data_IF_728264549052
#
_entry.id   IF_728264549052
#
_cell.length_a   1.000
_cell.length_b   1.000
_cell.length_c   1.000
_cell.angle_alpha   90.00
_cell.angle_beta   90.00
_cell.angle_gamma   90.00
#
_symmetry.space_group_name_H-M   'P 1'
#
loop_
_entity.id
_entity.type
_entity.pdbx_description
1 polymer ?
#
# COMPACT_ATOMS: atom_id res chain seq x y z
N UNK A 1 -41.08 -35.08 -41.70
CA UNK A 1 -41.95 -35.10 -41.09
C UNK A 1 -41.03 -34.39 -39.78
N UNK A 2 -41.01 -32.68 -39.51
CA UNK A 2 -40.51 -31.89 -38.88
C UNK A 2 -41.29 -31.70 -38.07
N UNK A 3 -41.03 -31.43 -37.16
CA UNK A 3 -41.70 -31.24 -35.69
C UNK A 3 -42.17 -29.86 -35.56
N UNK A 4 -43.54 -29.40 -35.32
CA UNK A 4 -43.96 -28.10 -35.34
C UNK A 4 -43.74 -27.47 -33.99
N UNK A 5 -43.32 -27.94 -33.42
CA UNK A 5 -41.98 -27.42 -31.82
C UNK A 5 -41.60 -26.47 -31.81
N UNK A 6 -40.88 -26.15 -33.40
CA UNK A 6 -39.49 -25.30 -32.94
C UNK A 6 -39.54 -24.10 -33.88
N UNK A 7 -40.70 -23.67 -33.82
CA UNK A 7 -41.41 -22.23 -34.42
C UNK A 7 -41.36 -20.69 -33.68
N UNK A 8 -41.63 -21.24 -32.29
CA UNK A 8 -41.57 -20.40 -30.81
C UNK A 8 -40.17 -20.49 -30.13
N UNK A 9 -39.09 -20.77 -30.65
CA UNK A 9 -38.19 -20.73 -30.04
C UNK A 9 -37.66 -19.50 -30.69
N UNK A 10 -37.25 -18.24 -29.72
CA UNK A 10 -37.12 -16.88 -30.06
C UNK A 10 -35.56 -17.15 -30.59
N UNK A 11 -34.95 -16.74 -31.58
CA UNK A 11 -34.02 -17.34 -32.36
C UNK A 11 -32.75 -15.88 -32.27
N UNK A 12 -33.58 -14.92 -32.01
CA UNK A 12 -32.63 -13.16 -31.56
C UNK A 12 -32.22 -13.42 -29.41
N UNK A 13 -31.02 -13.28 -29.85
CA UNK A 13 -30.11 -13.32 -28.83
C UNK A 13 -29.86 -11.77 -28.58
N UNK A 14 -31.29 -10.86 -28.51
CA UNK A 14 -30.91 -9.14 -28.73
C UNK A 14 -31.18 -8.65 -27.53
N UNK A 15 -31.38 -9.56 -26.15
CA UNK A 15 -31.69 -9.34 -25.41
C UNK A 15 -30.87 -9.67 -24.18
N UNK A 16 -29.86 -9.83 -24.57
CA UNK A 16 -28.59 -9.38 -23.51
C UNK A 16 -28.08 -8.49 -23.51
N UNK A 17 -28.78 -7.42 -23.09
CA UNK A 17 -27.90 -6.48 -22.05
C UNK A 17 -26.77 -7.10 -22.02
N UNK A 18 -25.69 -6.62 -22.59
CA UNK A 18 -24.40 -6.51 -22.36
C UNK A 18 -24.27 -7.45 -20.74
N UNK A 19 -23.70 -8.77 -21.79
CA UNK A 19 -23.10 -9.69 -20.39
C UNK A 19 -22.55 -8.99 -19.18
N UNK A 20 -23.43 -8.88 -17.70
CA UNK A 20 -22.77 -8.01 -16.55
C UNK A 20 -21.87 -9.12 -16.03
N UNK A 21 -20.14 -8.87 -16.87
CA UNK A 21 -19.37 -9.37 -16.02
C UNK A 21 -19.58 -8.81 -14.63
N UNK A 22 -19.76 -9.62 -13.91
CA UNK A 22 -20.35 -9.43 -12.48
C UNK A 22 -19.53 -8.68 -11.62
N UNK A 23 -19.28 -7.37 -12.08
CA UNK A 23 -18.74 -6.08 -11.20
C UNK A 23 -19.44 -4.91 -10.62
N UNK A 24 -19.60 -5.31 -9.14
CA UNK A 24 -20.66 -4.38 -8.20
C UNK A 24 -20.67 -2.88 -8.98
N UNK A 25 -21.22 -2.12 -9.22
CA UNK A 25 -21.53 -0.58 -9.91
C UNK A 25 -20.36 0.10 -8.96
N UNK A 26 -19.56 0.63 -10.06
CA UNK A 26 -17.83 0.95 -9.34
C UNK A 26 -18.64 3.06 -9.60
N UNK A 27 -18.61 2.89 -8.17
CA UNK A 27 -19.08 4.50 -7.47
C UNK A 27 -17.75 5.12 -8.63
N UNK A 28 -18.40 6.16 -9.26
CA UNK A 28 -17.43 6.95 -10.07
C UNK A 28 -16.73 8.51 -9.11
N UNK A 29 -17.69 8.73 -8.07
CA UNK A 29 -17.57 9.71 -6.79
C UNK A 29 -16.55 8.81 -5.88
N UNK A 30 -16.45 7.65 -5.64
CA UNK A 30 -15.35 7.08 -4.51
C UNK A 30 -14.27 7.02 -5.69
N UNK A 31 -14.57 6.72 -6.88
CA UNK A 31 -13.06 6.73 -7.61
C UNK A 31 -12.24 7.91 -7.54
N UNK A 32 -13.26 9.34 -7.83
CA UNK A 32 -12.34 10.36 -7.72
C UNK A 32 -12.28 10.82 -6.56
N UNK A 33 -12.89 10.61 -5.58
CA UNK A 33 -12.25 11.27 -3.77
C UNK A 33 -11.02 10.74 -3.49
N UNK A 34 -10.81 9.07 -3.87
CA UNK A 34 -9.64 8.26 -3.55
C UNK A 34 -8.52 8.61 -4.43
N UNK A 35 -8.44 9.14 -5.42
CA UNK A 35 -7.51 10.24 -6.51
C UNK A 35 -6.95 11.12 -5.80
N UNK A 36 -8.00 12.00 -5.06
CA UNK A 36 -7.29 13.14 -5.06
C UNK A 36 -7.16 12.79 -3.47
N UNK A 37 -7.63 11.82 -2.52
CA UNK A 37 -7.10 11.92 -1.17
C UNK A 37 -5.85 10.90 -1.33
N UNK A 38 -5.44 9.97 -2.09
CA UNK A 38 -4.49 9.08 -2.03
C UNK A 38 -3.23 10.16 -1.78
N UNK A 39 -2.70 10.79 -2.92
CA UNK A 39 -1.62 11.60 -2.92
C UNK A 39 -1.33 12.60 -1.26
N UNK A 40 -2.50 13.02 -0.41
CA UNK A 40 -2.78 13.69 0.14
C UNK A 40 -2.24 13.05 1.37
N UNK A 41 -2.85 11.97 1.68
CA UNK A 41 -2.48 11.16 2.59
C UNK A 41 -1.36 10.23 2.63
N UNK A 42 -0.45 10.10 1.26
CA UNK A 42 0.68 9.74 1.37
C UNK A 42 1.71 10.88 1.62
N UNK A 43 1.44 11.81 1.41
CA UNK A 43 2.44 13.23 2.18
C UNK A 43 2.26 13.39 3.59
N UNK A 44 1.07 13.36 4.26
CA UNK A 44 0.76 13.44 5.55
C UNK A 44 1.49 11.93 6.35
N UNK A 45 1.51 10.67 5.52
CA UNK A 45 2.22 9.57 6.21
C UNK A 45 3.76 9.81 6.22
N UNK A 46 4.30 10.45 5.24
CA UNK A 46 5.65 10.92 5.10
C UNK A 46 5.96 11.91 6.00
N UNK A 47 5.24 12.93 6.29
CA UNK A 47 5.00 13.90 7.58
C UNK A 47 5.14 13.16 8.92
N UNK A 48 4.51 12.36 9.35
CA UNK A 48 4.53 11.54 10.10
C UNK A 48 5.62 10.88 10.91
N UNK A 49 5.98 9.91 9.57
CA UNK A 49 7.38 9.25 9.02
C UNK A 49 8.99 10.15 9.94
N UNK A 50 8.80 11.49 9.18
CA UNK A 50 9.64 12.54 10.04
C UNK A 50 9.57 13.09 10.95
N UNK A 51 8.12 13.21 11.01
CA UNK A 51 7.66 14.10 12.45
C UNK A 51 8.18 12.93 14.29
N UNK A 52 8.11 12.03 13.49
CA UNK A 52 8.19 10.93 14.90
C UNK A 52 9.70 11.51 15.71
N UNK A 53 10.79 12.11 15.44
CA UNK A 53 11.85 11.61 16.09
C UNK A 53 11.97 13.22 17.10
N UNK A 54 10.54 14.13 17.14
CA UNK A 54 10.46 15.59 17.94
C UNK A 54 8.92 15.27 18.69
N UNK A 55 8.33 14.52 18.12
CA UNK A 55 6.60 14.24 18.67
C UNK A 55 5.94 12.91 18.19
N UNK A 56 4.75 12.63 18.67
CA UNK A 56 4.45 11.56 18.62
C UNK A 56 3.98 11.48 17.06
N UNK A 57 4.66 10.19 16.59
CA UNK A 57 4.78 10.03 15.08
C UNK A 57 5.64 8.97 14.92
N UNK A 58 6.30 8.98 14.02
CA UNK A 58 7.29 7.75 13.11
C UNK A 58 6.63 7.08 12.67
N UNK A 59 7.68 5.96 12.34
CA UNK A 59 7.91 4.75 11.14
C UNK A 59 6.37 3.99 11.03
N UNK A 60 5.99 3.67 11.95
CA UNK A 60 4.98 2.36 12.16
C UNK A 60 3.46 3.35 12.25
N UNK A 61 3.41 4.73 12.95
CA UNK A 61 1.98 5.47 12.60
C UNK A 61 2.17 6.30 10.76
N UNK A 62 3.20 6.56 10.33
CA UNK A 62 3.57 6.82 9.40
C UNK A 62 3.08 5.60 8.14
N UNK A 63 3.96 4.62 8.21
CA UNK A 63 3.23 3.52 7.55
C UNK A 63 1.79 2.66 7.84
N UNK A 64 1.44 2.80 8.37
CA UNK A 64 0.13 2.33 8.68
C UNK A 64 -1.09 3.09 8.08
N UNK A 65 -0.58 4.91 7.95
CA UNK A 65 -1.24 6.19 7.22
C UNK A 65 -1.19 5.49 5.48
N UNK A 66 -0.01 5.19 5.21
CA UNK A 66 0.16 5.09 3.93
C UNK A 66 -0.34 3.59 3.43
N UNK A 67 -0.38 2.52 4.50
CA UNK A 67 -1.34 1.43 4.48
C UNK A 67 -2.55 1.37 3.50
N UNK A 68 -3.22 2.53 4.74
CA UNK A 68 -5.02 2.41 4.65
C UNK A 68 -4.88 3.39 3.37
N UNK A 69 -4.17 4.31 2.69
CA UNK A 69 -4.06 4.56 1.45
C UNK A 69 -4.29 3.98 0.21
N UNK A 70 -3.13 2.87 0.69
CA UNK A 70 -2.84 1.64 -0.65
C UNK A 70 -4.34 0.79 -0.71
N UNK A 71 -4.64 0.66 1.04
CA UNK A 71 -6.50 0.07 0.59
C UNK A 71 -7.53 0.64 0.33
N UNK A 72 -7.68 1.68 0.38
CA UNK A 72 -8.59 2.90 -0.06
C UNK A 72 -8.82 3.00 -1.56
N UNK A 73 -7.31 3.22 -1.95
CA UNK A 73 -7.34 3.06 -3.87
C UNK A 73 -7.32 1.65 -4.21
N UNK A 74 -7.08 0.86 -3.35
CA UNK A 74 -7.17 -0.82 -3.99
C UNK A 74 -8.67 -1.31 -4.08
N UNK A 75 -9.30 -0.57 -3.11
CA UNK A 75 -10.77 -0.85 -2.87
C UNK A 75 -11.42 0.02 -3.96
N UNK A 76 -11.46 0.93 -4.20
CA UNK A 76 -11.47 1.75 -5.43
C UNK A 76 -11.34 1.80 -6.68
N UNK A 77 -10.08 1.16 -7.27
CA UNK A 77 -9.66 0.65 -8.52
C UNK A 77 -9.90 -1.13 -8.62
N UNK A 78 -9.83 -1.43 -7.80
CA UNK A 78 -10.12 -3.14 -8.03
C UNK A 78 -8.48 -3.71 -8.03
N UNK A 79 -7.66 -5.08 -8.65
CA UNK A 79 -6.65 -5.80 -8.74
C UNK A 79 -5.94 -5.00 -10.00
N UNK A 80 -6.77 -4.35 -11.17
CA UNK A 80 -5.60 -3.57 -11.97
C UNK A 80 -4.84 -2.15 -11.52
N UNK A 81 -5.27 -1.80 -10.34
CA UNK A 81 -4.60 -0.51 -9.85
C UNK A 81 -3.42 -1.18 -8.78
N UNK A 82 -3.35 -2.23 -8.26
CA UNK A 82 -2.71 -3.07 -8.21
C UNK A 82 -1.55 -2.92 -9.34
N UNK A 83 -1.71 -3.24 -10.41
CA UNK A 83 -0.82 -3.57 -11.49
C UNK A 83 -0.01 -2.19 -11.79
N UNK A 84 -0.75 -0.81 -11.32
CA UNK A 84 0.31 0.40 -11.31
C UNK A 84 1.39 0.40 -10.81
N UNK A 85 1.39 -0.27 -9.40
CA UNK A 85 2.08 -0.45 -8.55
C UNK A 85 2.88 -1.74 -8.64
N UNK A 86 3.45 -1.97 -9.90
CA UNK A 86 4.15 -3.39 -10.47
C UNK A 86 5.53 -3.39 -9.89
N UNK A 87 6.13 -1.97 -10.10
CA UNK A 87 7.27 -1.77 -9.47
C UNK A 87 8.03 -2.26 -7.87
N UNK A 88 7.07 -2.07 -6.92
CA UNK A 88 6.80 -2.04 -6.03
C UNK A 88 6.27 -4.01 -5.42
N UNK A 89 8.08 -4.48 -5.23
CA UNK A 89 7.81 -6.14 -4.70
C UNK A 89 7.78 -5.93 -3.32
N UNK A 90 6.26 -6.30 -2.80
CA UNK A 90 6.42 -6.83 -1.55
C UNK A 90 7.14 -7.50 -1.36
N UNK A 91 7.85 -8.68 -1.21
CA UNK A 91 8.94 -9.20 -0.46
C UNK A 91 10.35 -8.25 -0.42
N UNK A 92 10.31 -7.52 -0.92
CA UNK A 92 11.80 -6.69 -1.57
C UNK A 92 10.96 -5.91 -0.02
N UNK A 93 10.07 -5.02 -0.16
CA UNK A 93 9.49 -3.98 0.60
C UNK A 93 9.89 -4.58 1.83
N UNK A 94 9.24 -5.70 2.23
CA UNK A 94 9.07 -6.28 4.14
C UNK A 94 10.98 -6.57 4.06
N UNK A 95 12.01 -7.23 3.32
CA UNK A 95 13.00 -7.75 3.76
C UNK A 95 13.97 -6.58 3.46
N UNK A 96 14.25 -5.08 2.69
CA UNK A 96 14.49 -3.83 2.65
C UNK A 96 14.51 -3.35 4.22
N UNK A 97 13.03 -2.97 4.58
CA UNK A 97 12.41 -2.65 5.55
C UNK A 97 13.47 -3.44 7.06
N UNK A 98 12.89 -4.71 6.76
CA UNK A 98 13.75 -5.30 8.06
C UNK A 98 14.85 -4.97 8.24
N UNK A 99 15.64 -5.10 6.98
CA UNK A 99 17.38 -4.90 7.12
C UNK A 99 17.66 -3.86 7.43
N UNK A 100 17.21 -2.76 7.27
CA UNK A 100 17.61 -1.32 7.52
C UNK A 100 16.70 -1.37 8.98
N UNK A 101 15.99 -1.56 9.65
CA UNK A 101 15.86 -2.15 11.11
C UNK A 101 16.58 -2.42 11.86
N UNK A 102 17.03 -3.72 11.45
CA UNK A 102 17.81 -4.67 12.14
C UNK A 102 19.06 -4.04 12.24
N UNK A 103 19.71 -3.77 11.26
CA UNK A 103 20.87 -3.17 11.07
C UNK A 103 21.00 -1.76 12.14
N UNK A 104 20.31 -1.07 11.58
CA UNK A 104 19.89 0.14 12.71
C UNK A 104 20.33 -0.03 13.88
N UNK A 105 19.79 -1.51 14.73
CA UNK A 105 19.34 -1.04 15.86
C UNK A 105 20.59 -2.00 16.60
N UNK A 106 21.13 -2.78 15.79
CA UNK A 106 22.27 -3.51 15.88
C UNK A 106 23.73 -2.67 15.79
N UNK A 107 23.88 -1.82 15.18
CA UNK A 107 24.64 -0.75 14.69
C UNK A 107 25.71 0.20 16.13
N UNK A 108 24.66 0.34 16.86
CA UNK A 108 25.29 1.07 18.45
C UNK A 108 25.93 -0.16 19.10
N UNK A 109 25.59 -1.05 19.35
CA UNK A 109 26.05 -2.38 19.88
C UNK A 109 28.03 -2.98 19.22
N UNK A 110 27.77 -2.80 18.22
CA UNK A 110 29.78 -2.48 17.67
C UNK A 110 30.19 -1.59 18.13
N UNK A 111 29.98 -0.32 18.63
CA UNK A 111 30.55 0.85 19.18
C UNK A 111 30.22 0.53 20.54
N UNK A 112 29.98 -0.64 21.48
CA UNK A 112 29.75 -0.30 22.87
C UNK A 112 28.50 -0.16 23.12
N UNK A 113 27.80 1.04 22.76
CA UNK A 113 26.21 1.22 23.49
C UNK A 113 25.08 0.10 23.23
N UNK A 114 24.47 0.27 24.04
CA UNK A 114 23.33 -0.35 23.83
C UNK A 114 22.47 -0.79 22.70
N UNK A 115 21.76 -1.88 22.86
CA UNK A 115 21.00 -1.90 21.51
C UNK A 115 20.07 -0.56 21.18
N UNK A 116 19.11 -0.28 20.18
CA UNK A 116 18.84 0.72 19.92
C UNK A 116 19.36 2.17 20.09
N UNK A 117 20.58 2.49 20.84
CA UNK A 117 20.82 3.76 21.20
C UNK A 117 20.88 4.58 19.85
N UNK A 118 20.55 5.64 19.98
CA UNK A 118 20.11 6.80 19.14
C UNK A 118 21.26 8.04 19.77
N UNK A 119 22.24 8.07 18.40
CA UNK A 119 23.09 8.95 18.13
C UNK A 119 22.61 10.50 17.46
N UNK A 120 22.86 11.64 17.91
CA UNK A 120 22.32 13.02 16.83
C UNK A 120 23.26 13.38 16.11
N UNK A 121 23.54 13.56 14.70
CA UNK A 121 24.11 14.26 14.13
C UNK A 121 23.35 15.36 14.02
N UNK A 122 24.16 16.57 14.16
CA UNK A 122 23.85 17.66 14.14
C UNK A 122 24.43 18.42 12.33
N UNK A 123 23.58 18.47 11.41
CA UNK A 123 24.21 19.03 10.29
C UNK A 123 24.08 20.64 10.00
N UNK A 124 25.08 21.55 10.18
CA UNK A 124 24.70 22.93 9.16
C UNK A 124 24.78 23.11 7.97
N UNK A 125 23.58 23.65 7.25
CA UNK A 125 23.34 23.54 6.21
C UNK A 125 23.10 24.86 6.63
N UNK A 126 23.83 26.11 5.36
CA UNK A 126 24.17 27.33 4.96
C UNK A 126 23.12 28.08 4.92
N UNK A 127 22.20 27.45 4.33
CA UNK A 127 20.72 28.34 4.25
C UNK A 127 19.72 27.93 4.86
N UNK A 128 19.89 27.15 5.28
CA UNK A 128 18.44 26.37 6.18
C UNK A 128 18.35 26.10 8.13
N UNK A 129 19.78 26.46 8.34
CA UNK A 129 20.44 26.28 9.56
C UNK A 129 20.57 25.05 10.11
N UNK A 130 20.40 24.85 11.54
CA UNK A 130 21.28 23.17 12.11
C UNK A 130 19.63 22.42 11.94
N UNK A 131 20.18 20.85 11.31
CA UNK A 131 19.13 20.36 10.93
C UNK A 131 20.20 19.01 11.93
N UNK A 132 19.06 18.72 12.93
CA UNK A 132 19.54 17.34 13.88
C UNK A 132 18.42 16.13 13.12
N UNK A 133 19.52 15.28 12.76
CA UNK A 133 19.42 13.91 12.37
C UNK A 133 19.23 12.96 13.23
N UNK A 134 18.77 12.20 14.02
CA UNK A 134 18.67 11.04 14.22
C UNK A 134 18.92 9.68 13.54
N UNK A 135 19.30 9.33 14.48
CA UNK A 135 19.58 7.69 13.53
C UNK A 135 18.69 7.13 14.47
N UNK A 136 17.44 7.32 14.87
CA UNK A 136 16.22 6.49 14.50
C UNK A 136 15.84 6.89 13.60
N UNK A 137 15.72 7.91 12.94
CA UNK A 137 14.93 7.75 11.58
C UNK A 137 15.46 6.81 10.92
N UNK A 138 16.28 5.93 10.47
CA UNK A 138 16.83 4.94 9.93
C UNK A 138 15.79 3.90 10.12
N UNK A 139 15.45 3.52 11.70
CA UNK A 139 14.81 2.90 12.33
C UNK A 139 13.46 2.58 11.99
N UNK A 140 12.52 3.94 11.59
CA UNK A 140 11.68 4.24 11.45
C UNK A 140 11.40 4.31 9.84
N UNK A 141 12.34 4.67 8.97
CA UNK A 141 12.07 4.27 7.84
C UNK A 141 12.01 2.89 7.60
N UNK A 142 12.93 1.90 7.85
CA UNK A 142 12.57 1.03 7.71
C UNK A 142 11.35 -0.50 8.53
N UNK A 143 10.50 0.08 9.13
CA UNK A 143 9.27 -0.08 10.23
C UNK A 143 8.74 0.18 9.12
N UNK A 144 8.33 1.68 8.69
CA UNK A 144 7.35 2.41 7.64
C UNK A 144 7.86 1.37 6.29
N UNK A 145 8.69 0.88 5.81
CA UNK A 145 8.81 0.10 4.61
C UNK A 145 8.36 -1.29 4.90
N UNK A 146 8.56 -1.93 6.01
CA UNK A 146 7.64 -3.17 6.03
C UNK A 146 6.72 -3.46 6.11
N UNK A 147 5.89 -1.95 6.84
CA UNK A 147 4.71 -1.90 6.55
C UNK A 147 3.41 -1.84 5.27
N UNK A 148 4.37 -0.88 4.89
CA UNK A 148 3.70 -0.61 3.19
C UNK A 148 3.93 -2.12 2.51
N UNK A 149 5.11 -2.53 2.86
CA UNK A 149 5.26 -3.79 1.94
C UNK A 149 4.43 -5.17 2.59
N UNK A 150 3.93 -5.01 3.77
CA UNK A 150 2.80 -6.15 4.39
C UNK A 150 1.72 -5.84 3.97
N UNK A 151 1.21 -4.53 3.86
CA UNK A 151 0.12 -4.42 3.33
C UNK A 151 -0.27 -4.04 1.80
N UNK A 152 0.71 -4.12 1.16
CA UNK A 152 0.75 -4.36 -0.10
C UNK A 152 0.25 -6.04 -0.47
N UNK A 153 1.60 -6.80 0.35
CA UNK A 153 1.29 -8.32 0.26
C UNK A 153 0.23 -8.50 0.40
N UNK A 154 -0.77 -8.21 1.58
CA UNK A 154 -2.24 -8.40 1.99
C UNK A 154 -3.10 -8.17 1.32
N UNK A 155 -2.86 -6.95 0.01
CA UNK A 155 -3.68 -6.68 -0.81
C UNK A 155 -3.55 -7.37 -2.12
N UNK A 156 -2.35 -8.03 -2.37
CA UNK A 156 -2.11 -8.53 -3.84
C UNK A 156 -2.71 -10.40 -3.14
N UNK A 157 -2.36 -10.64 -1.96
CA UNK A 157 -2.50 -12.39 -1.50
C UNK A 157 -4.60 -12.27 -1.64
N UNK A 158 -4.96 -11.24 -0.75
CA UNK A 158 -6.77 -11.29 -0.67
C UNK A 158 -7.09 -10.95 -2.41
N UNK A 159 -6.76 -10.36 -2.92
CA UNK A 159 -7.05 -9.86 -4.29
C UNK A 159 -7.21 -10.98 -5.47
N UNK A 160 -6.22 -11.70 -5.27
CA UNK A 160 -5.74 -13.06 -6.40
C UNK A 160 -6.88 -13.95 -5.35
N UNK A 161 -7.25 -14.34 -4.17
CA UNK A 161 -7.88 -15.11 -3.70
C UNK A 161 -9.73 -14.79 -3.82
N UNK A 162 -9.89 -13.68 -3.99
CA UNK A 162 -11.44 -13.41 -4.51
C UNK A 162 -11.59 -13.70 -5.98
N UNK A 163 -10.58 -13.43 -6.80
CA UNK A 163 -10.89 -14.04 -8.19
C UNK A 163 -10.44 -15.19 -8.60
N UNK A 164 -10.26 -16.40 -7.42
CA UNK A 164 -10.15 -17.80 -7.42
C UNK A 164 -11.45 -18.27 -7.12
N UNK A 165 -12.27 -17.57 -6.14
CA UNK A 165 -13.34 -18.07 -5.72
C UNK A 165 -14.69 -17.77 -6.91
N UNK A 166 -14.44 -17.06 -7.70
CA UNK A 166 -15.37 -16.72 -8.66
C UNK A 166 -14.92 -17.65 -10.10
N UNK A 167 -14.22 -18.37 -9.97
CA UNK A 167 -13.73 -19.55 -11.14
C UNK A 167 -13.73 -20.71 -10.83
N UNK A 168 -14.34 -21.13 -9.35
CA UNK A 168 -14.68 -22.63 -8.89
C UNK A 168 -16.54 -22.35 -8.43
N UNK A 169 -17.16 -22.89 -8.43
CA UNK A 169 -18.55 -23.07 -8.62
C UNK A 169 -19.13 -24.09 -7.98
#
# INVERSE_FOLDING_TARGET
>A
MTKWTEWDAPKERWLLTERERGGWPRSLLFELCTRIVFPTVLVMSVYLLLAGHNDAGGGFSGGLVAGLAFVLRYLAGGSAELAAVRALRPPVLIGSGMSIALITALVPVAFGAPILSTALWTVTLPIVGTFKIATSLFLDIGVYLLIVGVVLDLLRTLGTGIERGELEP
#
